data_IF_735052195926
#
_entry.id   IF_735052195926
#
_cell.length_a   1.000
_cell.length_b   1.000
_cell.length_c   1.000
_cell.angle_alpha   90.00
_cell.angle_beta   90.00
_cell.angle_gamma   90.00
#
_symmetry.space_group_name_H-M   'P 1'
#
loop_
_entity.id
_entity.type
_entity.pdbx_description
1 polymer ?
#
# COMPACT_ATOMS: atom_id res chain seq x y z
N UNK A 1 8.81 11.82 0.23
CA UNK A 1 9.82 12.51 0.76
C UNK A 1 10.97 11.51 1.02
N UNK A 2 12.29 11.60 2.06
CA UNK A 2 13.11 11.08 2.49
C UNK A 2 13.29 10.86 3.75
N UNK A 3 12.40 10.89 4.31
CA UNK A 3 12.92 10.13 5.93
C UNK A 3 12.21 8.83 5.91
N UNK A 4 13.58 8.08 7.25
CA UNK A 4 12.91 6.70 7.51
C UNK A 4 12.00 6.89 7.97
N UNK A 5 11.11 6.00 7.76
CA UNK A 5 9.99 5.72 8.76
C UNK A 5 10.19 4.42 9.66
N UNK A 6 9.81 4.34 11.31
CA UNK A 6 9.80 3.20 11.58
C UNK A 6 7.98 3.00 11.69
N UNK A 7 8.41 1.41 11.52
CA UNK A 7 6.77 0.98 11.89
C UNK A 7 6.03 1.23 13.30
N UNK A 8 5.93 1.27 14.40
CA UNK A 8 5.69 1.90 14.90
C UNK A 8 5.25 3.15 14.87
N UNK A 9 6.58 4.41 14.58
CA UNK A 9 5.38 5.44 14.22
C UNK A 9 4.53 5.67 13.63
N UNK A 10 4.47 4.71 12.64
CA UNK A 10 3.46 4.71 11.37
C UNK A 10 2.38 4.36 11.93
N UNK A 11 2.10 3.27 12.41
CA UNK A 11 0.94 2.36 13.47
C UNK A 11 0.42 2.36 14.70
N UNK A 12 1.40 3.40 15.69
CA UNK A 12 1.21 3.06 16.99
C UNK A 12 -0.13 4.62 17.08
N UNK A 13 -1.04 4.14 18.17
CA UNK A 13 -2.27 4.61 18.34
C UNK A 13 -2.95 4.87 17.41
N UNK A 14 -2.94 4.91 16.22
CA UNK A 14 -3.52 4.85 15.03
C UNK A 14 -4.29 3.39 14.67
N UNK A 15 -5.38 3.48 13.55
CA UNK A 15 -6.19 2.80 12.65
C UNK A 15 -5.67 2.72 11.46
N UNK A 16 -5.01 1.78 10.42
CA UNK A 16 -4.88 2.41 9.58
C UNK A 16 -4.82 1.01 8.48
N UNK A 17 -4.66 1.72 7.20
CA UNK A 17 -5.27 0.79 5.83
C UNK A 17 -3.58 0.98 4.89
N UNK A 18 -3.60 -0.05 4.71
CA UNK A 18 -2.14 0.09 4.07
C UNK A 18 -2.33 -1.27 2.74
N UNK A 19 -2.04 -0.64 1.80
CA UNK A 19 -2.34 -1.45 0.65
C UNK A 19 -1.32 -1.85 -0.08
N UNK A 20 -0.61 -2.44 -0.89
CA UNK A 20 0.81 -2.96 -1.52
C UNK A 20 0.64 -3.29 -3.07
N UNK A 21 1.38 -2.18 -3.35
CA UNK A 21 1.45 -2.83 -5.17
C UNK A 21 2.36 -3.32 -5.80
N UNK A 22 2.92 -3.78 -6.65
CA UNK A 22 4.25 -4.85 -7.06
C UNK A 22 4.86 -3.70 -8.12
N UNK A 23 4.09 -2.27 -8.23
CA UNK A 23 4.98 -1.18 -8.91
C UNK A 23 4.43 -0.37 -9.06
N UNK A 24 5.11 1.18 -8.50
CA UNK A 24 4.72 2.16 -9.15
C UNK A 24 4.57 2.19 -10.65
N UNK A 25 3.92 3.23 -11.46
CA UNK A 25 3.44 3.43 -12.92
C UNK A 25 3.28 2.35 -13.59
N UNK A 26 3.21 0.91 -12.71
CA UNK A 26 2.67 -0.21 -13.87
C UNK A 26 0.87 -0.37 -14.06
N UNK A 27 0.19 -0.82 -14.52
CA UNK A 27 -0.87 -0.85 -15.71
C UNK A 27 -1.95 -1.20 -14.29
N UNK A 28 -1.94 -2.64 -13.48
CA UNK A 28 -3.30 -1.96 -12.69
C UNK A 28 -2.91 -1.38 -11.50
N UNK A 29 -1.75 -0.97 -11.17
CA UNK A 29 -1.27 -0.19 -9.78
C UNK A 29 -1.51 1.71 -10.18
N UNK A 30 -1.40 1.89 -11.10
CA UNK A 30 -1.61 3.19 -11.77
C UNK A 30 -3.03 3.38 -12.17
N UNK A 31 -3.98 2.48 -12.77
CA UNK A 31 -5.29 2.39 -13.33
C UNK A 31 -6.57 1.94 -12.22
N UNK A 32 -6.11 1.29 -11.51
CA UNK A 32 -7.36 0.61 -10.50
C UNK A 32 -6.77 0.91 -9.00
N UNK A 33 -5.63 0.37 -8.25
CA UNK A 33 -5.07 0.07 -7.10
C UNK A 33 -5.56 1.28 -6.41
N UNK A 34 -4.31 2.05 -6.85
CA UNK A 34 -4.42 3.40 -6.41
C UNK A 34 -5.56 4.59 -6.58
N UNK A 35 -5.93 4.54 -8.06
CA UNK A 35 -7.29 5.35 -8.13
C UNK A 35 -8.53 5.04 -7.40
N UNK A 36 -8.59 3.68 -6.88
CA UNK A 36 -9.79 3.29 -5.86
C UNK A 36 -9.46 4.11 -4.52
N UNK A 37 -8.40 3.66 -3.94
CA UNK A 37 -8.29 4.68 -2.93
C UNK A 37 -8.42 6.09 -2.78
N UNK A 38 -7.72 6.59 -3.59
CA UNK A 38 -8.08 7.97 -3.63
C UNK A 38 -9.18 8.67 -4.20
N UNK A 39 -10.25 7.74 -4.72
CA UNK A 39 -11.72 8.66 -4.85
C UNK A 39 -12.19 8.09 -3.49
N UNK A 40 -11.83 6.89 -2.74
CA UNK A 40 -12.50 6.31 -1.53
C UNK A 40 -11.72 7.62 -0.29
N UNK A 41 -10.61 7.75 -0.58
CA UNK A 41 -10.12 8.73 0.74
C UNK A 41 -10.97 9.01 1.83
N UNK A 42 -12.00 10.02 1.64
CA UNK A 42 -12.90 10.66 2.40
C UNK A 42 -13.67 9.59 3.18
N UNK A 43 -14.26 8.96 2.74
CA UNK A 43 -14.96 7.46 2.83
C UNK A 43 -14.43 6.85 4.49
N UNK A 44 -12.55 5.83 4.07
CA UNK A 44 -12.03 5.83 4.86
C UNK A 44 -11.72 6.81 5.90
N UNK A 45 -12.12 7.87 5.70
CA UNK A 45 -11.87 8.53 7.31
C UNK A 45 -13.06 8.71 8.03
N UNK A 46 -14.15 8.52 7.05
CA UNK A 46 -15.64 9.02 7.95
C UNK A 46 -15.27 7.50 8.72
N UNK A 47 -14.69 6.43 7.85
CA UNK A 47 -14.84 4.74 9.66
C UNK A 47 -14.09 4.80 10.41
N UNK A 48 -13.04 6.22 10.79
CA UNK A 48 -12.29 6.02 11.48
C UNK A 48 -10.81 5.46 11.40
N UNK A 49 -10.51 5.64 10.28
CA UNK A 49 -8.95 5.21 9.35
C UNK A 49 -8.50 6.77 9.64
N UNK A 50 -7.33 6.45 10.59
CA UNK A 50 -6.52 7.41 10.54
C UNK A 50 -5.38 7.77 9.57
N UNK A 51 -4.96 6.90 8.95
CA UNK A 51 -3.77 6.73 7.88
C UNK A 51 -3.91 5.89 6.75
N UNK A 52 -3.91 6.62 5.29
CA UNK A 52 -4.18 5.31 4.27
C UNK A 52 -2.54 5.43 3.78
N UNK A 53 -1.87 4.61 3.81
CA UNK A 53 -0.73 3.86 3.17
C UNK A 53 -0.68 3.14 1.72
N UNK A 54 0.45 3.54 0.95
CA UNK A 54 0.58 2.77 -0.43
C UNK A 54 2.11 2.34 -0.13
N UNK A 55 2.33 1.07 -0.30
CA UNK A 55 3.61 0.44 0.16
C UNK A 55 4.12 -0.15 -1.29
N UNK A 56 4.95 -0.01 -2.16
CA UNK A 56 5.36 -0.54 -3.03
C UNK A 56 7.40 -0.62 -2.43
N UNK A 57 7.74 -2.04 -3.31
CA UNK A 57 9.10 -1.95 -3.70
C UNK A 57 9.98 -0.76 -4.81
N UNK A 58 9.92 0.10 -4.56
CA UNK A 58 10.43 1.65 -5.48
C UNK A 58 11.08 2.34 -4.33
N UNK A 59 11.87 3.17 -4.85
CA UNK A 59 12.28 4.29 -3.89
C UNK A 59 11.72 5.51 -3.77
N UNK A 60 11.91 6.10 -2.82
CA UNK A 60 11.28 7.32 -2.19
C UNK A 60 10.94 8.10 -3.56
N UNK A 61 11.59 8.31 -4.52
CA UNK A 61 11.87 9.35 -5.39
C UNK A 61 10.97 9.16 -6.81
N UNK A 62 10.42 8.07 -6.50
CA UNK A 62 9.59 7.31 -8.06
C UNK A 62 8.21 7.64 -7.08
N UNK A 63 8.00 6.71 -5.76
CA UNK A 63 6.77 7.15 -5.18
C UNK A 63 6.42 8.61 -4.79
N UNK A 64 7.27 9.46 -4.70
CA UNK A 64 6.97 11.24 -4.32
C UNK A 64 6.25 11.23 -5.87
N UNK A 65 6.87 10.69 -7.55
CA UNK A 65 6.67 11.03 -8.71
C UNK A 65 4.85 10.66 -9.41
N UNK A 66 4.97 9.39 -8.42
CA UNK A 66 3.81 8.72 -8.79
C UNK A 66 2.31 9.01 -7.92
N UNK A 67 2.72 9.54 -6.79
CA UNK A 67 1.88 10.00 -5.96
C UNK A 67 1.22 11.42 -6.60
N UNK A 68 2.25 12.27 -6.99
CA UNK A 68 1.94 13.65 -7.55
C UNK A 68 1.25 13.20 -8.80
N UNK A 69 1.68 12.18 -9.66
CA UNK A 69 1.10 12.10 -11.25
C UNK A 69 -0.15 11.54 -10.92
N UNK A 70 -0.59 11.02 -9.78
CA UNK A 70 -2.02 10.29 -9.43
C UNK A 70 -2.89 11.27 -8.64
N UNK A 71 -2.49 12.39 -8.29
CA UNK A 71 -3.15 13.46 -7.46
C UNK A 71 -3.35 12.38 -6.02
N UNK A 72 -2.68 11.98 -5.34
CA UNK A 72 -2.80 10.85 -4.43
C UNK A 72 -2.11 11.58 -3.22
N UNK A 73 -2.81 12.89 -2.99
CA UNK A 73 -2.12 13.54 -1.51
C UNK A 73 -2.27 13.13 -0.22
N UNK A 74 -4.00 12.50 -0.11
CA UNK A 74 -4.43 11.57 1.00
C UNK A 74 -3.53 10.87 1.42
N UNK A 75 -2.98 10.29 0.42
CA UNK A 75 -2.42 8.68 0.76
C UNK A 75 -0.90 9.00 0.74
N UNK A 76 -0.22 8.30 1.87
CA UNK A 76 1.08 8.52 2.22
C UNK A 76 1.73 7.23 1.20
N UNK A 77 2.51 7.22 0.71
CA UNK A 77 3.46 6.83 0.29
C UNK A 77 4.74 6.28 1.24
N UNK A 78 4.77 4.67 0.73
CA UNK A 78 6.23 4.06 1.65
C UNK A 78 7.15 3.38 0.87
N UNK A 79 8.14 3.77 0.62
CA UNK A 79 8.91 3.40 -0.45
C UNK A 79 9.75 2.23 0.38
N UNK A 80 9.95 0.72 0.11
CA UNK A 80 10.24 -0.07 0.60
C UNK A 80 11.06 -0.67 -0.78
N UNK A 81 12.43 0.70 -1.00
CA UNK A 81 13.44 0.29 -1.68
C UNK A 81 14.32 -1.14 -1.84
N UNK A 82 14.83 -1.99 -1.04
CA UNK A 82 15.31 -2.95 -0.92
C UNK A 82 14.37 -4.10 -0.67
N UNK A 83 12.86 -3.64 -0.77
CA UNK A 83 12.11 -4.78 -0.49
C UNK A 83 12.51 -5.36 0.78
N UNK A 84 13.08 -5.19 1.92
CA UNK A 84 13.29 -5.55 3.31
C UNK A 84 12.58 -5.92 4.24
N UNK A 85 11.64 -5.12 4.36
CA UNK A 85 10.02 -4.88 5.11
C UNK A 85 9.21 -5.59 3.91
N UNK A 86 8.81 -5.69 3.28
CA UNK A 86 8.53 -6.76 2.30
C UNK A 86 8.66 -8.23 2.46
N UNK A 87 9.88 -8.40 2.61
CA UNK A 87 10.64 -9.46 2.49
C UNK A 87 9.86 -10.12 4.22
N UNK A 88 9.92 -9.24 5.52
CA UNK A 88 10.21 -9.54 6.50
C UNK A 88 8.49 -9.85 6.98
N UNK A 89 7.57 -9.16 6.26
CA UNK A 89 6.27 -9.85 6.23
C UNK A 89 6.10 -11.02 5.77
N UNK A 90 6.74 -11.91 4.86
CA UNK A 90 7.07 -12.45 4.08
C UNK A 90 5.73 -12.30 2.50
N UNK A 91 5.39 -11.54 2.32
CA UNK A 91 5.08 -10.92 1.31
C UNK A 91 5.17 -10.81 -0.17
N UNK A 92 6.94 -10.61 -0.26
CA UNK A 92 7.61 -10.09 -0.88
C UNK A 92 7.80 -11.44 -2.26
N UNK A 93 7.63 -10.86 -3.67
CA UNK A 93 7.70 -12.04 -4.94
C UNK A 93 9.15 -11.56 -5.84
N UNK A 94 9.98 -12.57 -6.07
CA UNK A 94 10.93 -12.53 -6.59
C UNK A 94 10.60 -12.68 -8.35
N UNK A 95 10.48 -11.66 -9.21
CA UNK A 95 10.34 -11.51 -10.45
C UNK A 95 11.73 -11.81 -11.44
N UNK A 96 12.68 -11.57 -10.44
CA UNK A 96 14.09 -11.66 -11.53
C UNK A 96 14.21 -11.05 -13.03
N UNK A 97 14.23 -11.03 -13.88
CA UNK A 97 14.55 -10.38 -14.83
C UNK A 97 14.01 -8.99 -15.13
N UNK A 98 12.29 -9.19 -14.84
CA UNK A 98 11.40 -8.67 -15.18
C UNK A 98 11.38 -7.24 -14.52
N UNK A 99 11.47 -7.54 -12.92
CA UNK A 99 11.56 -6.61 -12.13
C UNK A 99 12.12 -6.73 -10.89
N UNK A 100 13.18 -8.04 -10.16
CA UNK A 100 13.44 -7.86 -9.27
C UNK A 100 12.47 -8.23 -8.19
N UNK A 101 13.09 -7.95 -7.15
CA UNK A 101 12.46 -8.26 -5.93
C UNK A 101 11.23 -7.08 -5.96
N UNK A 102 9.81 -7.89 -5.24
CA UNK A 102 8.63 -7.01 -5.22
C UNK A 102 7.92 -7.66 -4.67
N UNK A 103 6.47 -6.40 -3.99
CA UNK A 103 5.75 -6.77 -3.16
C UNK A 103 4.54 -7.85 -3.96
N UNK A 104 3.65 -8.46 -3.78
CA UNK A 104 2.93 -9.22 -3.85
C UNK A 104 1.47 -8.22 -3.35
N UNK A 105 0.72 -8.47 -4.46
CA UNK A 105 -0.23 -7.47 -4.22
C UNK A 105 -1.39 -7.45 -2.72
N UNK A 106 -1.62 -6.75 -2.11
CA UNK A 106 -2.13 -6.70 -0.68
C UNK A 106 -2.52 -5.46 -0.10
N UNK A 107 -3.51 -5.69 0.92
CA UNK A 107 -3.94 -4.61 1.71
C UNK A 107 -4.36 -5.12 3.12
N UNK A 108 -3.72 -4.23 4.36
CA UNK A 108 -4.21 -4.86 5.56
C UNK A 108 -4.79 -3.85 6.19
N UNK A 109 -5.33 -4.00 7.19
CA UNK A 109 -6.10 -3.17 8.23
C UNK A 109 -5.52 -3.47 9.29
N UNK A 110 -4.50 -2.31 10.39
CA UNK A 110 -3.97 -2.61 11.41
C UNK A 110 -4.69 -1.19 12.48
N UNK A 111 -4.47 -1.66 13.84
CA UNK A 111 -5.10 -0.85 14.92
C UNK A 111 -3.81 -1.37 15.88
N UNK A 112 -3.56 -0.21 16.00
CA UNK A 112 -2.03 0.44 17.15
C UNK A 112 -1.06 -0.77 16.52
N UNK A 113 -0.61 -1.06 15.62
CA UNK A 113 0.40 -1.86 15.27
C UNK A 113 -0.41 -3.58 15.22
N UNK A 114 -1.13 -3.45 15.33
CA UNK A 114 -1.89 -5.10 15.35
C UNK A 114 -2.49 -5.04 13.99
N UNK A 115 -2.24 -6.14 13.19
CA UNK A 115 -2.86 -6.83 11.72
C UNK A 115 -4.30 -7.36 12.28
N UNK A 116 -5.24 -6.39 12.25
CA UNK A 116 -7.02 -7.16 12.36
C UNK A 116 -6.82 -7.75 11.31
N UNK A 117 -6.81 -7.43 9.68
CA UNK A 117 -6.92 -8.23 8.74
C UNK A 117 -6.65 -8.02 7.41
N UNK A 118 -6.11 -9.07 7.10
CA UNK A 118 -4.84 -9.35 5.72
C UNK A 118 -5.44 -9.69 4.64
N UNK A 119 -5.45 -9.05 3.40
CA UNK A 119 -6.37 -9.55 1.91
C UNK A 119 -5.02 -9.84 1.04
N UNK A 120 -4.88 -10.87 0.85
CA UNK A 120 -3.64 -11.36 -0.25
C UNK A 120 -4.20 -11.28 -1.64
N UNK A 121 -4.19 -10.68 -2.64
CA UNK A 121 -4.31 -11.33 -3.87
C UNK A 121 -3.47 -13.06 -4.64
N UNK A 122 -4.34 -13.15 -5.04
CA UNK A 122 -4.27 -14.70 -5.81
C UNK A 122 -3.03 -14.03 -6.90
N UNK A 123 -2.19 -14.37 -7.72
CA UNK A 123 -1.14 -14.26 -8.24
C UNK A 123 -1.70 -13.58 -10.10
N UNK A 124 -1.79 -11.97 -10.06
CA UNK A 124 -2.57 -11.91 -11.46
C UNK A 124 -3.79 -11.73 -11.11
N UNK A 125 -4.28 -11.25 -9.87
CA UNK A 125 -5.57 -11.39 -9.62
C UNK A 125 -5.96 -9.59 -9.09
N UNK A 126 -6.79 -9.29 -9.09
CA UNK A 126 -7.14 -7.75 -8.09
C UNK A 126 -9.13 -8.39 -7.82
N UNK A 127 -9.04 -8.69 -6.73
CA UNK A 127 -10.32 -8.82 -6.16
C UNK A 127 -10.71 -8.92 -5.08
N UNK A 128 -9.47 -8.42 -3.74
CA UNK A 128 -9.67 -8.85 -2.53
C UNK A 128 -9.16 -7.44 -1.68
N UNK A 129 -7.99 -6.90 -2.46
CA UNK A 129 -7.22 -5.89 -2.35
C UNK A 129 -8.18 -4.14 -2.09
N UNK A 130 -8.99 -4.33 -3.22
CA UNK A 130 -9.00 -3.12 -3.97
C UNK A 130 -9.86 -2.58 -2.45
N UNK A 131 -10.06 -0.80 -2.70
CA UNK A 131 -10.85 0.19 -1.82
C UNK A 131 -11.74 -0.56 -1.61
N UNK A 132 -12.87 -0.50 -2.33
CA UNK A 132 -14.09 -0.74 -2.09
C UNK A 132 -14.22 -2.10 -0.86
N UNK A 133 -13.24 -3.70 -1.48
CA UNK A 133 -13.01 -4.34 -0.34
C UNK A 133 -12.91 -3.99 0.88
N UNK A 134 -11.72 -3.19 1.09
CA UNK A 134 -11.15 -3.07 2.13
C UNK A 134 -12.64 -2.09 2.81
N UNK A 135 -12.85 -0.74 2.60
CA UNK A 135 -14.02 -0.39 2.89
C UNK A 135 -15.31 -1.04 3.70
N UNK A 136 -15.79 -1.88 2.96
CA UNK A 136 -16.75 -2.95 3.87
C UNK A 136 -16.53 -3.52 4.71
N UNK A 137 -14.95 -4.35 4.66
CA UNK A 137 -14.45 -4.64 5.87
C UNK A 137 -14.31 -3.97 7.15
N UNK A 138 -14.16 -2.61 7.33
CA UNK A 138 -14.27 -1.74 8.48
C UNK A 138 -15.53 -1.39 9.24
#
# INVERSE_FOLDING_TARGET
DKQVKDTQALCTGKRVVLFAVPGAFTPTCSNAHLPGYVVLADEFKAKGVDALYCLSVNDAFVMKAWQAAQNADAITMLADGDGSWTQALGLAKETGAFGGLRAQRFALIANDGVVEQLFVEAPGKFEVSDAQSLLAAL
#
